data_IF_357995027340
#
_entry.id   IF_357995027340
#
_cell.length_a   1.000
_cell.length_b   1.000
_cell.length_c   1.000
_cell.angle_alpha   90.00
_cell.angle_beta   90.00
_cell.angle_gamma   90.00
#
_symmetry.space_group_name_H-M   'P 1'
#
loop_
_entity.id
_entity.type
_entity.pdbx_description
1 polymer ?
#
# COMPACT_ATOMS: atom_id res chain seq x y z
N UNK A 1 13.50 19.84 -19.38
CA UNK A 1 13.50 18.39 -19.58
C UNK A 1 13.64 17.41 -18.87
N UNK A 2 14.91 17.60 -17.52
CA UNK A 2 15.39 16.31 -16.72
C UNK A 2 14.20 16.15 -15.74
N UNK A 3 13.28 16.90 -15.14
CA UNK A 3 12.38 16.50 -14.16
C UNK A 3 11.10 15.82 -14.60
N UNK A 4 10.49 15.53 -15.79
CA UNK A 4 9.72 14.69 -16.58
C UNK A 4 10.34 13.26 -16.14
N UNK A 5 10.94 13.02 -16.35
CA UNK A 5 11.69 11.50 -16.35
C UNK A 5 12.28 10.90 -15.04
N UNK A 6 12.24 11.91 -14.21
CA UNK A 6 12.16 11.72 -12.42
C UNK A 6 10.69 11.16 -11.73
N UNK A 7 9.74 11.78 -12.35
CA UNK A 7 8.33 11.33 -11.95
C UNK A 7 7.81 10.19 -12.36
N UNK A 8 8.28 9.52 -13.03
CA UNK A 8 7.40 8.07 -13.90
C UNK A 8 8.38 6.69 -13.69
N UNK A 9 9.44 6.96 -13.12
CA UNK A 9 10.36 5.70 -11.91
C UNK A 9 9.72 5.60 -10.99
N UNK A 10 8.59 6.24 -10.25
CA UNK A 10 7.82 5.38 -9.26
C UNK A 10 6.62 5.24 -9.00
N UNK A 11 5.89 5.31 -10.27
CA UNK A 11 4.63 4.55 -10.29
C UNK A 11 4.62 3.46 -10.55
N UNK A 12 5.92 2.89 -11.24
CA UNK A 12 6.06 1.49 -11.87
C UNK A 12 6.11 0.88 -10.09
N UNK A 13 7.05 1.56 -9.47
CA UNK A 13 7.13 0.98 -8.28
C UNK A 13 6.16 0.64 -6.90
N UNK A 14 5.49 1.85 -6.74
CA UNK A 14 4.14 1.31 -5.97
C UNK A 14 3.29 0.42 -6.83
N UNK A 15 2.73 0.41 -7.91
CA UNK A 15 1.86 -0.12 -8.77
C UNK A 15 1.90 -1.66 -8.40
N UNK A 16 3.20 -1.95 -8.49
CA UNK A 16 3.80 -3.57 -8.54
C UNK A 16 3.56 -3.64 -6.85
N UNK A 17 4.07 -3.03 -6.26
CA UNK A 17 4.22 -2.82 -4.35
C UNK A 17 2.87 -3.54 -4.27
N UNK A 18 2.03 -2.31 -4.12
CA UNK A 18 0.86 -2.71 -4.27
C UNK A 18 -0.30 -3.73 -4.69
N UNK A 19 0.38 -4.47 -5.69
CA UNK A 19 -0.13 -5.34 -7.10
C UNK A 19 0.68 -6.79 -6.31
N UNK A 20 1.93 -7.09 -6.27
CA UNK A 20 2.95 -8.02 -6.13
C UNK A 20 2.96 -8.37 -4.66
N UNK A 21 2.60 -6.77 -3.55
CA UNK A 21 3.32 -7.93 -2.54
C UNK A 21 1.56 -8.80 -1.70
N UNK A 22 0.65 -8.73 -2.89
CA UNK A 22 -0.72 -9.28 -2.51
C UNK A 22 -1.31 -7.98 -1.52
N UNK A 23 -1.14 -7.03 -1.61
CA UNK A 23 -1.67 -5.57 -0.63
C UNK A 23 -2.75 -5.61 -0.97
N UNK A 24 -3.21 -5.21 -2.01
CA UNK A 24 -4.43 -4.59 -3.25
C UNK A 24 -5.81 -5.27 -2.89
N UNK A 25 -5.50 -7.03 -2.55
CA UNK A 25 -6.79 -7.80 -1.76
C UNK A 25 -7.35 -7.46 -0.74
N UNK A 26 -6.20 -7.29 -0.15
CA UNK A 26 -6.24 -7.11 1.34
C UNK A 26 -6.94 -5.41 1.73
N UNK A 27 -6.54 -4.77 1.55
CA UNK A 27 -7.31 -3.57 1.16
C UNK A 27 -8.52 -2.98 0.53
N UNK A 28 -9.16 -4.23 -0.95
CA UNK A 28 -10.10 -3.62 -1.25
C UNK A 28 -11.05 -4.42 -0.06
N UNK A 29 -11.24 -5.31 0.49
CA UNK A 29 -12.10 -5.65 1.53
C UNK A 29 -12.20 -5.04 2.88
N UNK A 30 -11.63 -4.40 3.24
CA UNK A 30 -11.42 -3.60 4.28
C UNK A 30 -12.70 -2.83 4.58
N UNK A 31 -13.45 -2.24 3.39
CA UNK A 31 -14.50 -1.50 3.33
C UNK A 31 -15.76 -2.42 4.47
N UNK A 32 -15.59 -3.89 4.04
CA UNK A 32 -16.66 -4.81 4.61
C UNK A 32 -16.24 -5.50 6.35
N UNK A 33 -14.93 -4.94 6.51
CA UNK A 33 -14.77 -5.07 7.95
C UNK A 33 -15.78 -5.01 8.95
N UNK A 34 -15.96 -5.88 9.83
CA UNK A 34 -16.86 -4.60 10.95
C UNK A 34 -16.26 -4.27 12.09
N UNK A 35 -15.87 -3.14 12.57
CA UNK A 35 -15.07 -2.98 13.31
C UNK A 35 -15.86 -2.92 14.74
N UNK A 36 -15.60 -3.29 16.06
CA UNK A 36 -15.95 -2.95 16.94
C UNK A 36 -16.84 -1.69 17.31
N UNK A 37 -17.49 -1.32 17.76
CA UNK A 37 -17.71 0.05 17.95
C UNK A 37 -16.60 0.88 18.76
N UNK A 38 -16.51 2.09 17.72
CA UNK A 38 -15.59 3.44 18.51
C UNK A 38 -15.88 4.51 18.31
N UNK A 39 -15.23 5.80 19.27
CA UNK A 39 -15.35 7.17 19.19
C UNK A 39 -14.69 7.91 18.70
N UNK A 40 -14.98 8.43 17.39
CA UNK A 40 -13.52 9.56 17.41
C UNK A 40 -14.02 10.73 17.96
N UNK A 41 -13.60 11.96 17.06
CA UNK A 41 -12.97 13.10 17.45
C UNK A 41 -13.79 13.81 16.70
N UNK A 42 -13.84 13.14 15.53
CA UNK A 42 -14.29 13.70 13.97
C UNK A 42 -15.44 13.39 13.59
N UNK A 43 -16.79 13.74 14.18
CA UNK A 43 -17.78 13.54 13.47
C UNK A 43 -17.87 13.62 11.68
N UNK A 44 -18.42 12.45 10.82
CA UNK A 44 -18.70 12.66 9.32
C UNK A 44 -19.59 13.85 9.44
N UNK A 45 -19.71 14.45 8.33
CA UNK A 45 -20.46 15.53 8.00
C UNK A 45 -19.57 16.80 8.53
N UNK A 46 -18.78 16.95 9.53
CA UNK A 46 -17.20 18.23 9.32
C UNK A 46 -16.52 18.06 8.64
N UNK A 47 -16.63 17.72 7.08
CA UNK A 47 -15.51 17.38 6.49
C UNK A 47 -14.48 16.88 6.24
N UNK A 48 -14.00 16.00 5.69
CA UNK A 48 -12.49 15.55 5.34
C UNK A 48 -11.65 16.40 5.73
N UNK A 49 -11.58 17.58 6.05
CA UNK A 49 -10.67 18.97 6.05
C UNK A 49 -10.39 19.08 7.09
N UNK A 50 -11.02 18.22 8.15
CA UNK A 50 -10.85 18.67 9.30
C UNK A 50 -9.76 17.85 10.36
N UNK A 51 -9.46 16.91 9.07
CA UNK A 51 -8.32 16.20 9.96
C UNK A 51 -7.37 17.29 10.70
N UNK A 52 -6.39 16.97 11.82
CA UNK A 52 -5.69 17.63 12.78
C UNK A 52 -4.48 16.94 12.56
N UNK A 53 -4.23 15.66 12.50
CA UNK A 53 -3.18 15.13 12.38
C UNK A 53 -2.96 14.61 11.15
N UNK A 54 -1.31 14.29 10.40
CA UNK A 54 -0.95 13.98 8.88
C UNK A 54 -1.32 12.53 9.34
N UNK A 55 -0.91 12.20 7.82
CA UNK A 55 -1.06 10.55 7.78
C UNK A 55 0.31 9.60 8.01
N UNK A 56 1.34 10.73 8.25
CA UNK A 56 2.96 10.11 8.74
C UNK A 56 2.83 9.89 10.12
N UNK A 57 2.04 11.53 11.34
CA UNK A 57 1.50 11.13 12.44
C UNK A 57 0.63 9.55 12.77
N UNK A 58 -0.46 9.74 12.19
CA UNK A 58 -1.69 8.32 12.15
C UNK A 58 -0.63 6.82 12.09
N UNK A 59 0.71 6.67 11.08
CA UNK A 59 1.65 5.73 10.80
C UNK A 59 2.34 5.42 11.86
N UNK A 60 2.93 6.74 12.46
CA UNK A 60 3.77 6.34 13.68
C UNK A 60 3.34 6.14 15.30
N UNK A 61 2.15 6.26 15.16
CA UNK A 61 1.07 6.06 16.22
C UNK A 61 0.75 4.53 16.21
N UNK A 62 0.56 3.91 14.89
CA UNK A 62 0.35 2.77 14.72
C UNK A 62 1.42 1.45 14.90
N UNK A 63 2.52 2.68 14.44
CA UNK A 63 3.95 1.61 14.57
C UNK A 63 4.43 1.41 16.16
N UNK A 64 4.02 2.49 16.97
CA UNK A 64 4.27 2.52 18.36
C UNK A 64 3.01 0.97 19.00
N UNK A 65 1.71 0.93 18.73
CA UNK A 65 0.94 0.59 19.01
C UNK A 65 1.14 -1.36 18.33
N UNK A 66 1.76 -1.28 17.53
CA UNK A 66 2.17 -2.51 16.82
C UNK A 66 3.52 -2.90 17.16
N UNK A 67 4.32 -3.59 18.10
CA UNK A 67 5.89 -3.74 17.90
C UNK A 67 6.03 -4.57 16.95
N UNK A 68 7.07 -4.35 16.41
CA UNK A 68 8.26 -5.71 15.56
C UNK A 68 7.38 -5.28 14.16
N UNK A 69 6.09 -3.84 14.15
CA UNK A 69 5.76 -3.88 12.46
C UNK A 69 6.25 -2.77 11.85
N UNK A 70 5.81 -2.45 10.69
CA UNK A 70 5.57 -1.33 10.32
C UNK A 70 4.37 -1.46 9.22
N UNK A 71 4.49 0.38 9.37
CA UNK A 71 2.82 0.78 8.32
C UNK A 71 3.34 1.02 6.89
N UNK A 72 2.62 0.34 6.34
CA UNK A 72 3.17 0.27 5.23
C UNK A 72 1.79 0.36 4.00
N UNK A 73 0.51 0.96 4.97
CA UNK A 73 -0.41 1.40 4.18
C UNK A 73 -1.21 2.40 5.07
N UNK A 74 -1.50 3.41 4.42
CA UNK A 74 -2.68 4.19 5.34
C UNK A 74 -3.81 4.99 4.64
N UNK A 75 -4.80 5.09 4.90
CA UNK A 75 -5.68 5.66 4.38
C UNK A 75 -6.88 6.92 5.35
N UNK A 76 -6.98 7.91 5.12
CA UNK A 76 -8.10 8.03 6.12
C UNK A 76 -9.34 7.74 5.43
N UNK A 77 -10.19 7.61 6.42
CA UNK A 77 -11.42 6.96 6.26
C UNK A 77 -13.08 6.66 7.07
N UNK A 78 -13.80 6.64 7.03
CA UNK A 78 -14.98 6.30 7.44
C UNK A 78 -15.06 5.19 8.66
N UNK A 79 -16.03 5.42 9.35
CA UNK A 79 -15.63 4.49 10.33
C UNK A 79 -17.14 4.90 11.47
N UNK A 80 -18.11 4.40 11.27
CA UNK A 80 -18.98 4.51 12.56
C UNK A 80 -19.41 5.78 12.53
N UNK A 81 -19.39 6.49 12.01
CA UNK A 81 -20.41 7.89 11.70
C UNK A 81 -18.72 8.82 11.83
N UNK A 82 -17.29 8.60 12.24
CA UNK A 82 -16.48 9.18 12.64
C UNK A 82 -15.13 9.18 11.04
N UNK A 83 -14.23 10.38 11.33
CA UNK A 83 -13.54 10.56 10.55
C UNK A 83 -12.13 9.83 11.35
N UNK A 84 -11.37 9.02 10.68
CA UNK A 84 -10.18 7.83 11.25
C UNK A 84 -8.96 7.66 10.36
N UNK A 85 -8.13 7.71 10.57
CA UNK A 85 -6.96 6.76 9.81
C UNK A 85 -6.89 4.99 10.14
N UNK A 86 -6.96 4.44 9.03
CA UNK A 86 -6.93 2.67 8.68
C UNK A 86 -5.18 3.14 8.22
N UNK A 87 -4.74 2.13 9.26
CA UNK A 87 -3.11 1.81 9.08
C UNK A 87 -3.20 0.22 8.79
N UNK A 88 -2.21 0.24 8.20
CA UNK A 88 -1.94 -1.27 7.85
C UNK A 88 -0.43 -1.56 8.32
N UNK A 89 -0.42 -2.68 9.16
CA UNK A 89 0.88 -2.72 9.65
C UNK A 89 1.23 -3.92 9.02
N UNK A 90 2.33 -4.54 8.97
CA UNK A 90 2.80 -5.53 8.63
C UNK A 90 5.01 -5.78 9.25
N UNK A 91 4.97 -6.80 9.54
CA UNK A 91 5.98 -8.02 10.80
C UNK A 91 6.83 -8.40 9.45
N UNK A 92 7.55 -8.65 10.20
CA UNK A 92 8.84 -9.93 9.11
C UNK A 92 8.39 -11.15 8.50
N UNK A 93 7.81 -11.75 9.15
CA UNK A 93 7.15 -12.86 8.63
C UNK A 93 5.51 -12.72 8.15
N UNK A 94 5.62 -11.37 7.73
CA UNK A 94 4.00 -11.66 6.96
C UNK A 94 2.70 -11.24 7.32
N UNK A 95 2.67 -11.39 8.80
CA UNK A 95 1.66 -11.00 9.10
C UNK A 95 1.03 -9.79 9.39
N UNK A 96 -0.42 -8.90 9.15
CA UNK A 96 -0.79 -7.97 9.27
C UNK A 96 -1.57 -7.67 10.14
N UNK A 97 -1.57 -6.80 10.48
CA UNK A 97 -2.71 -5.98 11.50
C UNK A 97 -3.15 -4.74 11.34
N UNK A 98 -4.04 -4.30 11.54
CA UNK A 98 -5.20 -3.00 11.00
C UNK A 98 -4.95 -2.17 12.33
N UNK A 99 -4.72 -0.77 12.51
CA UNK A 99 -4.82 0.01 13.16
C UNK A 99 -5.70 1.22 13.05
N UNK A 100 -6.91 1.37 14.08
CA UNK A 100 -7.40 2.60 13.58
C UNK A 100 -6.61 3.80 14.03
N UNK A 101 -6.96 5.34 14.25
CA UNK A 101 -6.39 5.94 14.59
C UNK A 101 -6.97 7.14 14.59
N UNK A 102 -8.00 8.36 15.12
CA UNK A 102 -8.45 9.12 15.19
C UNK A 102 -7.77 10.64 14.48
N UNK A 103 -8.54 10.67 13.55
CA UNK A 103 -8.40 11.90 12.80
C UNK A 103 -7.88 13.25 13.01
N UNK A 104 -8.35 13.53 14.49
CA UNK A 104 -8.14 14.59 15.39
C UNK A 104 -7.60 14.47 16.26
N UNK A 105 -7.37 14.06 17.33
CA UNK A 105 -6.70 13.87 18.17
C UNK A 105 -5.44 13.00 17.90
N UNK A 106 -5.39 11.77 17.24
CA UNK A 106 -4.65 10.89 17.24
C UNK A 106 -3.78 10.01 17.97
N UNK A 107 -5.73 9.68 18.89
CA UNK A 107 -5.54 8.71 19.87
C UNK A 107 -5.72 7.27 18.71
N UNK A 108 -4.82 6.11 19.05
CA UNK A 108 -5.37 4.87 18.56
C UNK A 108 -6.47 4.32 19.49
N UNK A 109 -7.40 3.94 18.37
CA UNK A 109 -9.06 3.67 18.50
C UNK A 109 -9.05 1.98 18.68
N UNK A 110 -8.21 1.41 17.94
CA UNK A 110 -8.58 -0.03 17.69
C UNK A 110 -7.27 -0.82 16.96
N UNK A 111 -6.82 -1.79 17.16
CA UNK A 111 -6.06 -2.82 16.97
C UNK A 111 -6.49 -4.36 16.44
N UNK A 112 -6.41 -4.51 15.38
CA UNK A 112 -6.92 -5.97 15.06
C UNK A 112 -5.84 -6.89 15.21
N UNK A 113 -6.34 -8.03 15.63
CA UNK A 113 -5.79 -9.26 15.98
C UNK A 113 -5.06 -9.07 14.83
N UNK A 114 -3.58 -9.91 14.46
CA UNK A 114 -2.75 -10.38 14.02
C UNK A 114 -3.39 -11.70 12.30
N UNK A 115 -3.11 -11.08 11.35
CA UNK A 115 -3.98 -12.22 10.74
C UNK A 115 -2.47 -12.16 9.11
N UNK A 116 -2.53 -13.81 8.70
CA UNK A 116 -1.56 -14.25 7.56
C UNK A 116 -2.93 -14.17 6.29
N UNK A 117 -2.44 -13.87 5.63
CA UNK A 117 -2.94 -13.76 3.90
C UNK A 117 -3.46 -15.55 3.79
N UNK A 118 -3.28 -16.49 4.66
CA UNK A 118 -4.27 -17.68 4.73
C UNK A 118 -4.93 -18.02 5.97
N UNK A 119 -4.91 -17.04 7.04
CA UNK A 119 -6.08 -17.19 7.91
C UNK A 119 -7.49 -16.35 7.67
N UNK A 120 -6.69 -15.56 6.85
CA UNK A 120 -8.28 -14.97 5.96
C UNK A 120 -9.17 -16.05 4.73
N UNK A 121 -8.58 -16.75 4.54
CA UNK A 121 -9.31 -17.64 3.65
C UNK A 121 -10.27 -18.44 4.44
N UNK A 122 -9.28 -19.06 5.63
CA UNK A 122 -10.54 -20.03 6.53
C UNK A 122 -11.90 -19.71 7.45
N UNK A 123 -11.34 -18.03 7.65
CA UNK A 123 -12.62 -17.33 8.42
C UNK A 123 -13.80 -17.19 7.09
N UNK A 124 -13.72 -17.21 6.22
CA UNK A 124 -14.62 -16.51 5.22
C UNK A 124 -15.10 -17.49 4.06
N UNK A 125 -15.35 -19.39 4.70
CA UNK A 125 -15.42 -20.35 3.73
C UNK A 125 -16.74 -20.05 3.66
N UNK A 126 -17.66 -19.23 3.35
CA UNK A 126 -19.19 -19.45 3.06
C UNK A 126 -19.30 -18.18 2.52
N UNK A 127 -18.76 -16.82 2.29
CA UNK A 127 -18.91 -16.19 1.12
C UNK A 127 -17.72 -15.68 0.15
N UNK A 128 -17.95 -15.51 -1.02
CA UNK A 128 -17.36 -15.06 -2.80
C UNK A 128 -16.13 -15.69 -3.04
N UNK A 129 -16.27 -16.92 -3.45
CA UNK A 129 -14.94 -17.73 -4.15
C UNK A 129 -14.64 -16.87 -5.38
N UNK A 130 -15.33 -15.66 -5.91
CA UNK A 130 -15.09 -15.27 -6.76
C UNK A 130 -14.16 -14.22 -7.05
N UNK A 131 -13.48 -13.56 -5.66
CA UNK A 131 -12.74 -12.30 -6.16
C UNK A 131 -11.01 -13.08 -5.57
N UNK A 132 -11.02 -14.13 -4.49
CA UNK A 132 -10.03 -14.73 -4.77
C UNK A 132 -9.39 -15.26 -6.18
N UNK A 133 -10.32 -15.88 -7.11
CA UNK A 133 -9.78 -16.90 -7.90
C UNK A 133 -9.38 -15.38 -9.06
N UNK A 134 -9.77 -14.17 -8.85
CA UNK A 134 -9.40 -13.54 -10.07
C UNK A 134 -7.87 -12.81 -9.35
N UNK A 135 -7.47 -13.10 -8.54
CA UNK A 135 -6.24 -12.45 -8.35
C UNK A 135 -5.08 -13.57 -8.08
N UNK A 136 -5.45 -15.01 -7.22
CA UNK A 136 -4.33 -16.26 -7.41
C UNK A 136 -4.26 -16.39 -9.33
N UNK A 137 -5.08 -16.40 -10.23
CA UNK A 137 -4.98 -15.87 -11.56
C UNK A 137 -4.29 -15.16 -12.35
N UNK A 138 -4.10 -13.58 -11.70
CA UNK A 138 -3.49 -12.67 -12.28
C UNK A 138 -1.77 -13.11 -11.70
N UNK A 139 -1.92 -13.86 -10.50
CA UNK A 139 -0.36 -14.01 -10.49
C UNK A 139 0.10 -15.21 -10.57
N UNK A 140 -0.71 -16.26 -10.72
CA UNK A 140 -0.47 -17.48 -12.15
C UNK A 140 -0.42 -17.25 -13.45
N UNK A 141 -0.98 -15.90 -14.13
CA UNK A 141 -0.63 -15.49 -15.31
C UNK A 141 0.38 -14.92 -15.08
N UNK A 142 1.07 -14.18 -14.41
CA UNK A 142 2.22 -13.37 -14.55
C UNK A 142 3.55 -14.64 -14.23
N UNK A 143 3.66 -15.47 -13.69
CA UNK A 143 4.67 -16.75 -13.63
C UNK A 143 4.04 -17.56 -14.74
N UNK A 144 3.16 -17.81 -15.36
CA UNK A 144 3.11 -18.50 -16.93
C UNK A 144 4.09 -18.32 -17.97
N UNK A 145 4.90 -19.38 -17.82
CA UNK A 145 5.98 -19.69 -18.69
C UNK A 145 7.06 -19.68 -18.46
N UNK A 146 7.41 -19.03 -16.83
CA UNK A 146 8.51 -19.40 -16.16
C UNK A 146 8.99 -20.65 -15.60
N UNK A 147 10.52 -20.44 -15.57
CA UNK A 147 11.34 -21.85 -15.07
C UNK A 147 10.71 -21.71 -13.53
N UNK A 148 10.63 -23.14 -12.84
CA UNK A 148 10.76 -22.25 -11.34
C UNK A 148 11.77 -21.75 -10.79
N UNK A 149 13.20 -21.50 -11.17
CA UNK A 149 14.22 -21.23 -10.94
C UNK A 149 13.94 -19.13 -11.20
N UNK A 150 13.52 -18.98 -12.37
CA UNK A 150 12.18 -17.16 -12.40
C UNK A 150 11.60 -17.06 -11.33
N UNK A 151 11.23 -17.85 -11.21
CA UNK A 151 9.69 -17.92 -10.44
C UNK A 151 10.26 -17.33 -9.43
N UNK A 152 11.32 -18.21 -8.80
CA UNK A 152 12.30 -17.99 -6.95
C UNK A 152 12.67 -16.35 -7.43
N UNK A 153 13.80 -16.36 -8.45
CA UNK A 153 14.34 -14.62 -8.71
C UNK A 153 13.43 -13.89 -8.85
N UNK A 154 12.05 -13.91 -9.12
CA UNK A 154 11.32 -12.69 -9.11
C UNK A 154 10.92 -12.71 -7.45
N UNK A 155 10.47 -13.89 -6.99
CA UNK A 155 9.89 -14.07 -5.59
C UNK A 155 10.63 -13.05 -4.67
N UNK A 156 12.06 -13.31 -4.82
CA UNK A 156 13.25 -12.63 -4.58
C UNK A 156 13.51 -11.30 -4.98
N UNK A 157 13.02 -10.66 -5.91
CA UNK A 157 13.04 -9.44 -6.23
C UNK A 157 11.98 -8.22 -5.71
N UNK A 158 11.26 -9.33 -5.16
CA UNK A 158 9.61 -8.87 -4.79
C UNK A 158 9.79 -8.26 -3.36
N UNK A 159 10.43 -9.34 -2.96
CA UNK A 159 10.95 -9.38 -1.54
C UNK A 159 11.91 -8.21 -0.67
N UNK A 160 13.00 -8.18 -1.74
CA UNK A 160 13.94 -7.05 -1.65
C UNK A 160 13.01 -5.53 -1.71
N UNK A 161 12.29 -5.65 -2.73
CA UNK A 161 11.13 -3.91 -3.01
C UNK A 161 10.75 -3.86 -1.81
N UNK A 162 10.22 -5.16 -0.90
CA UNK A 162 9.55 -4.91 0.06
C UNK A 162 10.13 -4.38 1.29
N UNK A 163 11.35 -4.72 1.42
CA UNK A 163 12.13 -4.62 2.25
C UNK A 163 12.93 -3.00 1.81
N UNK A 164 13.08 -2.73 1.04
CA UNK A 164 13.18 -1.32 0.43
C UNK A 164 12.56 -0.06 1.13
N UNK A 165 11.37 -0.39 1.02
CA UNK A 165 10.27 0.24 0.57
C UNK A 165 9.61 0.43 2.75
N UNK A 166 9.78 -0.62 3.49
CA UNK A 166 9.99 -0.84 5.21
C UNK A 166 11.57 -0.41 5.43
N UNK A 167 12.40 -0.06 4.74
CA UNK A 167 13.61 0.89 5.08
C UNK A 167 13.58 2.41 5.22
N UNK A 168 12.62 3.11 4.19
CA UNK A 168 12.62 3.98 4.23
C UNK A 168 11.58 4.73 5.21
N UNK A 169 11.82 6.47 5.58
CA UNK A 169 11.55 7.04 6.58
C UNK A 169 9.67 6.99 6.96
N UNK A 170 8.64 6.70 8.00
CA UNK A 170 7.56 6.83 7.87
C UNK A 170 6.79 8.35 6.80
N UNK A 171 7.76 9.11 6.79
CA UNK A 171 7.10 10.53 6.28
C UNK A 171 7.50 10.53 5.02
N UNK A 172 8.10 9.74 4.39
CA UNK A 172 8.85 9.49 3.24
C UNK A 172 7.03 8.53 2.48
N UNK A 173 7.42 7.49 3.30
CA UNK A 173 5.97 6.88 2.72
C UNK A 173 5.28 6.82 3.19
N UNK A 174 4.31 8.10 3.93
CA UNK A 174 2.88 8.83 3.78
C UNK A 174 2.93 9.62 3.03
N UNK A 175 4.50 10.45 2.41
CA UNK A 175 4.30 10.89 0.85
C UNK A 175 4.13 10.22 -0.49
N UNK A 176 4.50 9.36 -0.14
CA UNK A 176 4.67 8.71 -1.89
C UNK A 176 3.22 7.93 -1.54
N UNK A 177 2.71 7.27 -0.65
CA UNK A 177 1.27 7.11 0.07
C UNK A 177 0.51 8.05 -0.70
N UNK A 178 0.32 8.90 -0.48
CA UNK A 178 -0.16 10.12 -1.01
C UNK A 178 -0.31 10.62 -2.34
N UNK A 179 0.85 10.53 -2.74
CA UNK A 179 1.33 11.22 -4.28
C UNK A 179 0.24 9.99 -4.90
N UNK A 180 0.81 8.19 -4.76
CA UNK A 180 0.02 7.52 -5.45
C UNK A 180 -1.82 7.42 -5.38
N UNK A 181 -2.35 8.15 -4.25
CA UNK A 181 -3.29 8.43 -4.10
C UNK A 181 -3.87 9.29 -5.36
N UNK A 182 -3.09 10.36 -5.37
CA UNK A 182 -3.50 11.58 -6.40
C UNK A 182 -3.54 10.80 -7.92
N UNK A 183 -1.85 10.00 -8.21
CA UNK A 183 -1.84 9.52 -9.39
C UNK A 183 -3.04 8.33 -9.80
N UNK A 184 -3.51 7.79 -8.83
CA UNK A 184 -4.56 6.69 -9.00
C UNK A 184 -5.71 7.44 -9.55
N UNK A 185 -6.37 9.06 -8.92
CA UNK A 185 -7.36 9.75 -9.52
C UNK A 185 -7.15 10.65 -11.06
N UNK A 186 -5.78 10.39 -11.31
CA UNK A 186 -5.75 10.96 -12.70
C UNK A 186 -5.65 9.62 -13.65
N UNK A 187 -5.01 8.70 -13.00
CA UNK A 187 -5.26 7.38 -13.83
C UNK A 187 -6.74 6.87 -14.34
N UNK A 188 -7.86 7.07 -13.09
CA UNK A 188 -9.09 6.93 -13.46
C UNK A 188 -9.49 8.11 -14.26
N UNK A 189 -8.90 9.03 -14.92
CA UNK A 189 -9.65 10.28 -15.49
C UNK A 189 -8.82 10.05 -17.02
N UNK A 190 -7.93 9.28 -17.06
CA UNK A 190 -7.23 8.99 -18.45
C UNK A 190 -8.19 7.84 -19.12
N UNK A 191 -8.01 8.79 -20.62
CA UNK A 191 -8.38 7.50 -21.52
C UNK A 191 -7.92 6.16 -21.68
N UNK A 192 -8.17 5.29 -22.60
CA UNK A 192 -7.98 3.91 -22.44
C UNK A 192 -6.79 3.92 -23.67
N UNK A 193 -6.31 4.56 -24.77
CA UNK A 193 -5.22 4.78 -25.31
C UNK A 193 -3.94 5.65 -24.43
N UNK A 194 -4.33 6.72 -23.49
CA UNK A 194 -3.26 7.28 -22.16
C UNK A 194 -2.82 6.28 -21.55
N UNK A 195 -4.12 5.46 -21.34
CA UNK A 195 -3.62 4.16 -20.07
C UNK A 195 -2.54 3.41 -20.43
N UNK A 196 -2.86 3.15 -22.07
CA UNK A 196 -1.85 1.88 -22.33
C UNK A 196 -0.84 2.52 -22.82
N UNK A 197 -0.78 3.47 -23.27
CA UNK A 197 0.90 4.16 -23.01
C UNK A 197 1.52 4.12 -21.84
N UNK A 198 1.23 4.45 -21.13
CA UNK A 198 1.30 4.59 -19.73
C UNK A 198 1.81 3.19 -19.37
N UNK A 199 0.84 2.39 -19.32
CA UNK A 199 1.69 0.64 -19.07
C UNK A 199 2.71 0.36 -19.98
N UNK A 200 3.13 0.79 -20.78
CA UNK A 200 4.44 0.38 -21.83
C UNK A 200 5.18 0.90 -20.89
N UNK A 201 5.25 2.80 -20.77
CA UNK A 201 6.58 2.96 -19.87
C UNK A 201 6.44 2.29 -19.02
N UNK A 202 5.50 2.27 -17.96
CA UNK A 202 5.81 1.75 -16.20
C UNK A 202 6.62 0.06 -16.49
N UNK A 203 6.04 -0.62 -17.52
CA UNK A 203 6.52 -1.69 -17.65
C UNK A 203 8.27 -1.69 -18.14
N UNK A 204 8.84 -1.08 -18.74
CA UNK A 204 10.15 -0.01 -19.09
C UNK A 204 11.01 -0.04 -18.14
N UNK A 205 9.99 1.10 -17.04
CA UNK A 205 10.78 1.36 -16.11
C UNK A 205 11.03 0.22 -15.00
N UNK A 206 10.02 -0.50 -14.65
CA UNK A 206 9.78 -1.73 -13.87
C UNK A 206 11.13 -2.82 -14.41
N UNK A 207 11.29 -2.93 -15.41
CA UNK A 207 12.08 -3.97 -16.37
C UNK A 207 13.80 -3.63 -16.01
N UNK A 208 14.07 -2.03 -15.80
CA UNK A 208 15.12 -1.36 -15.79
C UNK A 208 15.48 -1.31 -13.69
N UNK A 209 14.23 -1.20 -12.83
CA UNK A 209 14.22 -1.63 -11.80
C UNK A 209 14.35 -2.52 -11.02
N UNK A 210 14.06 -3.79 -11.37
CA UNK A 210 13.83 -5.09 -10.83
C UNK A 210 15.77 -5.74 -10.49
N UNK A 211 16.65 -5.44 -11.67
CA UNK A 211 17.79 -6.10 -11.50
C UNK A 211 18.90 -5.12 -10.66
N UNK A 212 17.82 -4.30 -9.82
CA UNK A 212 19.10 -2.92 -8.59
C UNK A 212 19.11 -4.09 -7.97
N UNK A 213 20.43 -3.62 -7.35
CA UNK A 213 20.61 -4.02 -5.55
C UNK A 213 19.89 -3.87 -4.72
N UNK A 214 19.74 -4.49 -3.21
CA UNK A 214 18.89 -3.17 -2.48
C UNK A 214 19.08 -2.21 -2.37
N UNK A 215 20.70 -1.83 -2.15
CA UNK A 215 21.16 -0.67 -1.67
C UNK A 215 20.63 0.51 -2.84
N UNK A 216 20.65 0.18 -4.22
CA UNK A 216 20.08 0.82 -5.41
C UNK A 216 18.61 1.04 -5.23
N UNK A 217 17.96 0.16 -4.65
CA UNK A 217 16.32 0.19 -4.81
C UNK A 217 16.18 1.35 -3.42
N UNK A 218 16.70 1.43 -2.61
CA UNK A 218 16.43 1.97 -1.53
C UNK A 218 17.03 3.53 -2.34
N UNK A 219 18.31 4.03 -2.58
CA UNK A 219 18.21 5.20 -2.90
C UNK A 219 17.37 5.66 -4.31
N UNK A 220 17.22 5.27 -5.15
CA UNK A 220 16.13 5.46 -6.00
C UNK A 220 14.75 5.64 -5.35
N UNK A 221 14.12 5.14 -4.35
CA UNK A 221 12.88 5.44 -3.38
C UNK A 221 13.32 6.33 -2.97
N UNK A 222 14.48 7.07 -2.36
CA UNK A 222 14.65 8.29 -1.31
C UNK A 222 14.57 9.15 -2.60
N UNK A 223 15.40 9.32 -3.18
CA UNK A 223 15.73 10.15 -4.42
C UNK A 223 14.02 10.44 -5.06
N UNK A 224 13.48 9.87 -5.33
CA UNK A 224 12.08 9.80 -5.91
C UNK A 224 11.12 10.81 -4.89
N UNK A 225 11.44 10.31 -3.34
CA UNK A 225 10.91 11.26 -2.59
C UNK A 225 11.06 12.46 -2.33
N UNK A 226 12.46 12.55 -2.50
CA UNK A 226 12.85 14.22 -2.43
C UNK A 226 12.86 14.76 -3.84
N UNK A 227 12.39 13.84 -4.70
CA UNK A 227 11.54 15.09 -5.70
C UNK A 227 10.23 15.28 -5.77
N UNK A 228 9.66 14.30 -4.79
CA UNK A 228 8.33 15.13 -4.58
C UNK A 228 7.80 16.32 -3.40
N UNK A 229 9.16 16.60 -2.82
CA UNK A 229 8.91 17.51 -1.92
C UNK A 229 9.54 18.91 -2.82
N UNK A 230 10.30 18.74 -3.58
CA UNK A 230 10.16 20.03 -4.23
C UNK A 230 9.86 20.59 -5.39
#
# INVERSE_FOLDING_TARGET
MKSVLMQLSAMVLMGVLVTSVGVTPAFADWDKTKYPAIQGSIPVGDSWKSNKISLADAMSVAEEAVPDSKAIYGKLSEINGFVVYKVVMMNDDRAYSKVLVDAGTGDQLYVSDQFTKHSYKNKRGQYNNNHDKKHDKRMNDYFKGMTPEQIAEKKQQFKEMGDAWKSISIQDRAAMIIHFMQMKMQWDSMSDDEKDAKKVEMKKQWEEYLPLSPEQKKQKLEDYVRSLKN
#
